data_IF_156851974794
#
_entry.id   IF_156851974794
#
_cell.length_a   1.000
_cell.length_b   1.000
_cell.length_c   1.000
_cell.angle_alpha   90.00
_cell.angle_beta   90.00
_cell.angle_gamma   90.00
#
_symmetry.space_group_name_H-M   'P 1'
#
loop_
_entity.id
_entity.type
_entity.pdbx_description
1 polymer ?
#
# COMPACT_ATOMS: atom_id res chain seq x y z
N UNK A 1 14.99 2.79 14.86
CA UNK A 1 13.88 3.68 14.46
C UNK A 1 12.66 2.83 13.55
N UNK A 2 11.54 2.97 14.09
CA UNK A 2 10.24 2.03 13.68
C UNK A 2 9.26 2.91 12.95
N UNK A 3 9.05 2.18 11.33
CA UNK A 3 8.18 2.97 10.49
C UNK A 3 6.75 3.21 10.80
N UNK A 4 6.08 2.70 12.52
CA UNK A 4 4.48 2.67 12.69
C UNK A 4 4.39 3.80 13.39
N UNK A 5 5.65 4.19 13.79
CA UNK A 5 5.72 5.61 14.66
C UNK A 5 6.01 6.29 13.76
N UNK A 6 5.94 6.89 12.57
CA UNK A 6 6.81 7.32 11.65
C UNK A 6 5.17 7.95 10.60
N UNK A 7 4.57 7.19 10.79
CA UNK A 7 3.30 7.39 9.38
C UNK A 7 2.54 8.54 9.67
N UNK A 8 2.78 9.05 11.11
CA UNK A 8 2.26 10.04 11.56
C UNK A 8 2.34 11.43 10.87
N UNK A 9 3.72 11.49 10.61
CA UNK A 9 4.87 12.39 9.95
C UNK A 9 4.37 12.78 8.70
N UNK A 10 3.31 11.60 8.12
CA UNK A 10 2.23 12.38 6.84
C UNK A 10 1.35 13.09 6.63
N UNK A 11 0.87 13.03 8.44
CA UNK A 11 -0.56 13.77 8.59
C UNK A 11 0.06 14.98 8.79
N UNK A 12 1.49 14.80 9.77
CA UNK A 12 1.75 16.17 10.19
C UNK A 12 2.61 17.81 9.22
N UNK A 13 3.15 17.14 8.14
CA UNK A 13 3.50 17.58 7.15
C UNK A 13 1.99 18.18 6.18
N UNK A 14 1.28 17.40 5.90
CA UNK A 14 -0.08 17.77 5.33
C UNK A 14 -0.67 19.01 5.92
N UNK A 15 -0.49 18.75 7.85
CA UNK A 15 -1.55 19.92 8.60
C UNK A 15 -0.38 21.06 8.35
N UNK A 16 1.03 21.21 8.24
CA UNK A 16 1.70 21.91 8.05
C UNK A 16 1.26 22.70 6.80
N UNK A 17 1.24 22.14 5.57
CA UNK A 17 1.09 22.42 4.30
C UNK A 17 -0.20 23.40 4.10
N UNK A 18 -1.18 22.82 5.36
CA UNK A 18 -2.21 23.96 5.46
C UNK A 18 -2.17 24.76 6.04
N UNK A 19 -1.80 24.95 7.20
CA UNK A 19 -1.45 25.98 8.31
C UNK A 19 0.10 26.15 8.75
N UNK A 20 1.04 26.75 8.25
CA UNK A 20 2.72 26.77 8.40
C UNK A 20 2.82 27.17 10.00
N UNK A 21 3.64 25.84 10.85
CA UNK A 21 3.75 26.14 12.22
C UNK A 21 5.22 25.14 12.29
N UNK A 22 6.10 25.67 12.45
CA UNK A 22 7.33 24.76 12.73
C UNK A 22 7.45 23.53 13.87
N UNK A 23 6.34 23.98 14.69
CA UNK A 23 6.92 22.95 15.93
C UNK A 23 5.73 21.44 15.54
N UNK A 24 4.63 21.84 14.38
CA UNK A 24 4.32 20.75 13.62
C UNK A 24 5.16 19.53 13.55
N UNK A 25 6.28 20.16 12.20
CA UNK A 25 7.10 18.96 11.61
C UNK A 25 8.45 18.67 12.67
N UNK A 26 8.73 19.91 13.53
CA UNK A 26 9.85 19.88 14.49
C UNK A 26 10.41 18.35 14.54
N UNK A 27 9.56 17.58 14.86
CA UNK A 27 9.89 15.99 15.68
C UNK A 27 9.84 15.34 14.27
N UNK A 28 9.11 15.40 13.04
CA UNK A 28 9.45 14.66 12.14
C UNK A 28 11.05 14.62 11.10
N UNK A 29 11.62 16.38 11.23
CA UNK A 29 12.52 17.12 10.71
C UNK A 29 13.35 16.22 11.77
N UNK A 30 13.34 16.06 12.67
CA UNK A 30 14.18 15.56 13.81
C UNK A 30 14.87 13.95 13.43
N UNK A 31 13.48 13.28 13.81
CA UNK A 31 14.07 11.80 13.46
C UNK A 31 13.98 11.14 12.02
N UNK A 32 13.66 12.13 11.11
CA UNK A 32 13.97 11.68 9.56
C UNK A 32 15.51 12.49 9.27
N UNK A 33 15.60 13.50 9.85
CA UNK A 33 17.16 13.53 9.94
C UNK A 33 18.00 13.25 10.17
N UNK A 34 18.12 12.36 11.85
CA UNK A 34 19.06 11.71 11.78
C UNK A 34 18.94 10.18 11.13
N UNK A 35 17.51 9.55 10.97
CA UNK A 35 17.69 8.70 10.38
C UNK A 35 18.65 8.29 9.19
N UNK A 36 18.30 9.87 8.15
CA UNK A 36 19.12 9.32 7.07
C UNK A 36 20.67 9.72 7.16
N UNK A 37 21.15 10.17 8.37
CA UNK A 37 22.21 10.68 8.28
C UNK A 37 23.24 9.55 9.02
N UNK A 38 22.68 8.02 9.21
CA UNK A 38 22.79 6.56 9.75
C UNK A 38 23.54 5.74 8.51
N UNK A 39 24.02 4.89 8.91
CA UNK A 39 24.42 4.12 7.97
C UNK A 39 23.96 2.56 7.55
N UNK A 40 22.67 2.93 8.41
CA UNK A 40 21.68 1.72 8.20
C UNK A 40 20.71 1.53 7.27
N UNK A 41 20.66 0.77 6.54
CA UNK A 41 19.80 0.56 5.36
C UNK A 41 18.79 -0.35 5.44
N UNK A 42 18.17 -1.02 6.64
CA UNK A 42 17.69 -2.09 6.92
C UNK A 42 16.12 -1.66 7.64
N UNK A 43 15.86 -0.44 8.20
CA UNK A 43 14.43 -0.09 8.55
C UNK A 43 13.35 -0.46 7.49
N UNK A 44 13.34 -0.70 6.85
CA UNK A 44 12.13 -1.09 6.12
C UNK A 44 12.10 -2.79 5.85
N UNK A 45 12.00 -3.30 7.18
CA UNK A 45 12.42 -4.93 6.93
C UNK A 45 10.84 -5.74 6.58
N UNK A 46 9.89 -5.43 6.32
CA UNK A 46 8.48 -5.26 6.43
C UNK A 46 7.80 -4.37 5.35
N UNK A 47 6.68 -5.11 4.90
CA UNK A 47 6.26 -4.52 3.69
C UNK A 47 4.97 -3.80 4.16
N UNK A 48 4.83 -3.52 5.06
CA UNK A 48 4.04 -2.50 5.50
C UNK A 48 4.62 -0.51 5.88
N UNK A 49 5.87 -1.08 6.21
CA UNK A 49 6.86 -0.52 6.32
C UNK A 49 7.56 0.58 4.94
N UNK A 50 7.06 0.01 3.83
CA UNK A 50 6.74 0.81 2.44
C UNK A 50 5.45 1.86 2.77
N UNK A 51 4.25 1.38 3.11
CA UNK A 51 3.11 2.67 3.03
C UNK A 51 3.91 3.87 4.10
N UNK A 52 4.15 2.86 5.19
CA UNK A 52 4.17 4.16 6.51
C UNK A 52 5.39 5.26 6.18
N UNK A 53 6.59 4.92 5.33
CA UNK A 53 7.64 5.84 5.31
C UNK A 53 8.15 6.34 4.48
N UNK A 54 7.68 5.65 3.19
CA UNK A 54 7.82 6.04 1.90
C UNK A 54 7.10 7.39 1.21
N UNK A 55 6.05 7.51 1.68
CA UNK A 55 5.44 8.98 1.38
C UNK A 55 5.74 10.11 2.86
N UNK A 56 6.58 9.62 3.48
CA UNK A 56 7.26 11.03 4.55
C UNK A 56 8.81 11.06 4.05
N UNK A 57 9.10 10.41 3.02
CA UNK A 57 10.49 10.82 2.35
C UNK A 57 10.08 11.83 1.18
N UNK A 58 9.18 11.43 0.36
CA UNK A 58 8.71 12.43 -0.52
C UNK A 58 8.05 13.75 -0.27
N UNK A 59 7.41 13.89 1.27
CA UNK A 59 7.00 14.72 1.86
C UNK A 59 7.78 15.77 2.50
N UNK A 60 8.59 15.57 3.13
CA UNK A 60 9.71 15.86 3.41
C UNK A 60 11.00 16.57 2.31
N UNK A 61 11.09 15.78 1.77
CA UNK A 61 11.74 16.44 -0.10
C UNK A 61 11.41 17.64 -0.55
N UNK A 62 9.90 17.28 -0.66
CA UNK A 62 9.09 18.74 -0.79
C UNK A 62 8.63 19.62 -0.09
N UNK A 63 8.94 19.36 1.08
CA UNK A 63 9.32 20.56 2.04
C UNK A 63 10.60 21.19 2.45
N UNK A 64 11.68 20.69 2.34
CA UNK A 64 12.99 20.99 2.66
C UNK A 64 14.38 21.39 1.38
N UNK A 65 13.52 20.74 0.12
CA UNK A 65 14.84 20.71 -1.15
C UNK A 65 15.80 19.19 -0.95
N UNK A 66 15.92 18.41 0.33
CA UNK A 66 16.89 17.92 0.67
C UNK A 66 16.70 16.76 -0.19
N UNK A 67 18.01 16.76 -0.88
CA UNK A 67 17.48 15.13 -2.07
C UNK A 67 18.03 13.71 -1.56
N UNK A 68 19.09 14.02 -0.12
CA UNK A 68 18.98 13.15 0.36
C UNK A 68 18.07 12.24 1.15
N UNK A 69 16.70 12.93 1.57
CA UNK A 69 15.90 12.21 1.54
C UNK A 69 14.92 10.51 0.20
N UNK A 70 15.24 11.63 -1.14
CA UNK A 70 15.05 10.70 -2.04
C UNK A 70 15.84 9.82 -2.33
N UNK A 71 17.32 10.15 -1.89
CA UNK A 71 18.45 8.75 -1.97
C UNK A 71 18.12 8.06 -1.29
N UNK A 72 17.97 8.34 0.25
CA UNK A 72 17.56 7.06 1.23
C UNK A 72 16.29 6.70 0.98
N UNK A 73 14.99 7.27 0.16
CA UNK A 73 14.05 6.36 -0.08
C UNK A 73 14.36 4.89 -0.84
N UNK A 74 15.47 5.50 -1.96
CA UNK A 74 15.90 4.42 -3.04
C UNK A 74 16.94 3.58 -2.27
N UNK A 75 17.28 4.11 -1.38
CA UNK A 75 18.20 2.73 -0.65
C UNK A 75 17.61 1.86 0.33
N UNK A 76 16.63 2.62 0.86
CA UNK A 76 15.66 1.26 1.97
C UNK A 76 15.05 0.78 1.19
N UNK A 77 14.20 1.12 0.24
CA UNK A 77 13.40 0.70 -0.68
C UNK A 77 14.08 -0.92 -1.46
N UNK A 78 15.68 -0.28 -1.77
CA UNK A 78 16.30 -1.52 -2.17
C UNK A 78 16.70 -2.63 -1.37
N UNK A 79 16.80 -2.38 -0.25
CA UNK A 79 16.94 -3.03 0.94
C UNK A 79 15.18 -3.87 1.45
N UNK A 80 14.81 -3.22 1.25
CA UNK A 80 13.30 -4.54 1.06
C UNK A 80 13.14 -5.33 -0.29
N UNK A 81 12.99 -4.61 -1.21
CA UNK A 81 13.40 -5.37 -2.62
C UNK A 81 13.97 -6.70 -2.45
N UNK A 82 15.37 -6.71 -1.79
CA UNK A 82 16.48 -7.67 -1.77
C UNK A 82 15.76 -8.96 -1.09
N UNK A 83 14.80 -8.37 0.26
CA UNK A 83 14.41 -9.17 1.33
C UNK A 83 13.07 -10.13 0.49
N UNK A 84 12.03 -9.16 -0.05
CA UNK A 84 10.49 -9.13 0.05
C UNK A 84 10.06 -9.74 -1.35
N UNK A 85 10.53 -8.73 -2.27
CA UNK A 85 10.05 -8.66 -3.57
C UNK A 85 10.48 -9.80 -4.91
N UNK A 86 9.19 -10.83 -5.02
CA UNK A 86 9.71 -11.63 -5.48
C UNK A 86 9.07 -11.36 -7.11
N UNK A 87 10.66 -10.88 -8.31
CA UNK A 87 10.56 -10.35 -9.37
C UNK A 87 9.93 -11.38 -10.34
N UNK A 88 9.26 -13.00 -10.03
CA UNK A 88 8.43 -13.54 -10.83
C UNK A 88 6.85 -13.11 -10.66
N UNK A 89 6.55 -13.49 -9.69
CA UNK A 89 5.16 -12.80 -8.82
C UNK A 89 4.82 -11.84 -9.35
N UNK A 90 6.18 -10.78 -9.10
CA UNK A 90 5.31 -8.97 -9.28
C UNK A 90 4.87 -8.68 -7.72
N UNK A 91 4.86 -9.70 -6.72
CA UNK A 91 4.59 -9.37 -5.40
C UNK A 91 5.85 -9.31 -4.29
N UNK A 92 4.66 -8.85 -3.08
CA UNK A 92 5.93 -8.86 -1.74
C UNK A 92 5.34 -9.85 -0.86
N UNK A 93 6.19 -10.47 -0.62
CA UNK A 93 6.40 -11.36 0.69
C UNK A 93 6.10 -10.17 2.09
N UNK A 94 4.94 -10.35 3.13
CA UNK A 94 4.76 -9.74 4.15
C UNK A 94 6.77 -9.28 5.20
N UNK A 95 7.00 -10.16 5.00
CA UNK A 95 8.54 -10.00 5.61
C UNK A 95 9.31 -11.25 5.10
N UNK A 96 10.72 -11.50 5.56
CA UNK A 96 11.80 -12.15 5.03
C UNK A 96 11.63 -13.90 5.79
N UNK A 97 10.46 -13.92 6.00
CA UNK A 97 10.13 -15.43 6.97
C UNK A 97 9.18 -15.90 5.92
N UNK A 98 8.17 -15.33 4.92
CA UNK A 98 7.24 -15.94 4.07
C UNK A 98 8.11 -16.24 2.86
N UNK A 99 9.09 -15.94 2.63
CA UNK A 99 9.63 -16.59 1.36
C UNK A 99 9.76 -17.94 0.92
N UNK A 100 9.46 -18.22 -0.42
CA UNK A 100 9.15 -19.52 -0.95
C UNK A 100 10.46 -19.63 -1.80
N UNK A 101 11.08 -21.43 -1.20
CA UNK A 101 10.14 -22.41 -0.91
C UNK A 101 9.81 -22.86 0.50
N UNK A 102 10.88 -22.13 1.43
CA UNK A 102 10.62 -22.60 2.91
C UNK A 102 9.43 -22.38 3.36
N UNK A 103 8.64 -21.41 2.94
CA UNK A 103 7.29 -20.89 3.90
C UNK A 103 6.04 -20.93 2.76
N UNK A 104 5.25 -21.63 2.44
CA UNK A 104 4.23 -22.13 1.58
C UNK A 104 2.64 -21.71 1.80
N UNK A 105 1.43 -21.62 1.25
CA UNK A 105 0.50 -21.61 1.53
C UNK A 105 0.28 -22.86 1.76
N UNK A 106 -1.45 -22.98 1.94
CA UNK A 106 -1.51 -24.38 2.13
C UNK A 106 -1.44 -25.48 0.80
N UNK A 107 -1.80 -25.15 -0.32
CA UNK A 107 -1.65 -25.68 -1.74
C UNK A 107 0.01 -25.77 -2.01
N UNK A 108 1.10 -25.37 -0.56
CA UNK A 108 2.42 -25.92 -1.54
C UNK A 108 2.74 -24.46 -2.93
N UNK A 109 2.19 -23.56 -2.59
CA UNK A 109 2.67 -22.48 -4.04
C UNK A 109 2.86 -21.45 -2.84
N UNK A 110 3.55 -19.92 -3.46
CA UNK A 110 3.73 -18.42 -2.51
C UNK A 110 2.70 -18.05 -2.36
N UNK A 111 3.05 -17.57 -0.88
CA UNK A 111 1.95 -16.69 0.05
C UNK A 111 2.12 -15.21 0.20
N UNK A 112 1.64 -14.58 -0.52
CA UNK A 112 1.64 -13.17 -0.57
C UNK A 112 0.27 -12.74 0.28
N UNK A 113 0.90 -11.88 0.58
CA UNK A 113 -0.78 -11.33 1.98
C UNK A 113 -1.33 -10.24 1.22
N UNK A 114 -2.63 -9.72 1.21
CA UNK A 114 -3.27 -8.98 0.66
C UNK A 114 -2.97 -7.29 1.27
N UNK A 115 -2.92 -7.47 2.24
CA UNK A 115 -3.32 -6.10 3.11
C UNK A 115 -1.39 -5.69 2.86
N UNK A 116 -0.16 -6.79 3.05
CA UNK A 116 0.94 -6.38 2.92
C UNK A 116 1.21 -5.76 1.33
N UNK A 117 0.37 -6.36 0.40
CA UNK A 117 1.01 -5.82 -0.92
C UNK A 117 -0.31 -4.48 -1.42
N UNK A 118 -0.93 -4.46 -0.56
CA UNK A 118 -2.04 -3.26 -0.70
C UNK A 118 -1.21 -1.95 0.01
N UNK A 119 -0.34 -2.48 1.11
CA UNK A 119 0.26 -1.43 1.51
C UNK A 119 1.52 -0.86 0.62
N UNK A 120 2.16 -1.37 -0.05
CA UNK A 120 3.32 -1.24 -0.82
C UNK A 120 2.82 -0.61 -2.20
N UNK A 121 1.36 -1.09 -2.70
CA UNK A 121 1.18 -0.66 -3.83
C UNK A 121 0.56 0.33 -3.35
N UNK A 122 -0.48 0.88 -2.40
CA UNK A 122 -0.73 2.25 -2.28
C UNK A 122 0.20 3.38 -1.75
N UNK A 123 1.29 2.91 -1.45
CA UNK A 123 2.73 3.49 -0.75
C UNK A 123 2.79 4.30 -2.08
N UNK A 124 3.49 3.31 -2.92
CA UNK A 124 4.45 3.54 -4.16
C UNK A 124 2.99 4.63 -4.69
N UNK A 125 1.37 4.68 -5.01
CA UNK A 125 0.93 5.62 -5.81
C UNK A 125 1.41 7.12 -5.07
N UNK A 126 1.39 7.08 -3.78
CA UNK A 126 1.69 7.97 -3.10
C UNK A 126 2.96 8.57 -3.41
N UNK A 127 4.23 7.65 -3.53
CA UNK A 127 5.46 7.83 -3.96
C UNK A 127 5.43 8.76 -4.97
N UNK A 128 4.90 8.23 -6.07
CA UNK A 128 5.24 8.43 -7.33
C UNK A 128 3.98 9.92 -7.73
N UNK A 129 2.83 10.29 -7.18
CA UNK A 129 1.80 11.12 -7.06
C UNK A 129 3.19 12.61 -6.57
N UNK A 130 4.16 12.42 -5.23
CA UNK A 130 5.01 13.12 -5.22
C UNK A 130 6.30 13.72 -5.73
N UNK A 131 6.52 12.40 -5.88
CA UNK A 131 8.35 12.61 -7.01
C UNK A 131 8.48 13.43 -7.71
N UNK A 132 9.74 13.98 -7.89
CA UNK A 132 9.75 14.40 -9.22
C UNK A 132 9.91 14.13 -10.34
N UNK A 133 9.44 14.68 -11.74
CA UNK A 133 9.71 14.22 -12.99
C UNK A 133 10.59 13.54 -13.43
N UNK A 134 11.73 14.12 -12.70
CA UNK A 134 13.13 13.83 -13.23
C UNK A 134 13.95 13.41 -12.50
N UNK A 135 13.37 12.64 -11.20
CA UNK A 135 13.99 11.55 -10.11
C UNK A 135 14.46 10.20 -11.03
N UNK A 136 15.97 10.09 -10.62
CA UNK A 136 16.70 9.22 -11.44
C UNK A 136 16.38 7.92 -10.95
N UNK A 137 15.24 7.20 -10.22
CA UNK A 137 14.72 6.49 -10.18
C UNK A 137 13.58 5.92 -10.14
N UNK A 138 12.83 7.07 -10.56
CA UNK A 138 11.31 7.33 -11.06
C UNK A 138 10.67 5.71 -11.89
N UNK A 139 11.45 5.92 -12.96
CA UNK A 139 11.67 4.66 -13.45
C UNK A 139 11.46 3.40 -13.17
N UNK A 140 12.24 2.88 -12.48
CA UNK A 140 12.07 1.77 -11.03
C UNK A 140 10.98 1.76 -10.73
N UNK A 141 10.60 2.63 -9.95
CA UNK A 141 8.88 2.81 -8.93
C UNK A 141 7.83 2.50 -9.86
N UNK A 142 7.68 3.09 -11.43
CA UNK A 142 6.88 2.80 -12.18
C UNK A 142 6.83 1.59 -12.77
N UNK A 143 8.00 0.72 -12.85
CA UNK A 143 8.11 -0.61 -13.34
C UNK A 143 7.61 -1.32 -12.26
N UNK A 144 7.86 -1.12 -10.79
CA UNK A 144 7.52 -1.61 -10.00
C UNK A 144 5.82 -1.97 -9.77
N UNK A 145 5.31 -0.36 -9.75
CA UNK A 145 4.13 -0.48 -9.40
C UNK A 145 3.01 -0.90 -10.59
N UNK A 146 3.35 -0.84 -11.86
CA UNK A 146 2.65 -1.77 -12.93
C UNK A 146 2.70 -3.58 -12.93
N UNK A 147 4.42 -3.31 -12.59
CA UNK A 147 4.19 -4.97 -13.03
C UNK A 147 3.51 -5.19 -11.33
N UNK A 148 3.12 -4.67 -10.44
CA UNK A 148 2.32 -4.78 -9.06
C UNK A 148 0.65 -4.65 -9.62
N UNK A 149 0.80 -3.70 -9.99
CA UNK A 149 -0.77 -3.87 -11.00
C UNK A 149 -1.37 -4.50 -11.42
N UNK A 150 -0.39 -5.76 -12.44
CA UNK A 150 -0.56 -6.65 -13.35
C UNK A 150 -0.87 -7.81 -12.41
N UNK A 151 -0.45 -8.34 -11.13
CA UNK A 151 0.00 -9.15 -10.77
C UNK A 151 -1.81 -9.07 -9.38
N UNK A 152 -1.79 -8.23 -9.45
CA UNK A 152 -2.74 -7.52 -8.32
C UNK A 152 -4.42 -7.99 -9.29
N UNK A 153 -4.51 -7.52 -10.49
CA UNK A 153 -5.24 -7.64 -11.83
C UNK A 153 -5.58 -9.16 -11.63
N UNK A 154 -4.18 -9.88 -12.09
CA UNK A 154 -4.54 -11.28 -12.09
C UNK A 154 -5.26 -12.47 -10.89
N UNK A 155 -4.89 -11.43 -9.45
CA UNK A 155 -5.32 -12.20 -8.56
C UNK A 155 -6.41 -12.02 -7.77
N UNK A 156 -7.52 -10.90 -8.57
CA UNK A 156 -8.72 -10.69 -7.91
C UNK A 156 -9.94 -11.32 -8.09
N UNK A 157 -10.67 -11.93 -6.78
CA UNK A 157 -11.75 -12.71 -6.47
C UNK A 157 -13.03 -12.44 -7.90
N UNK A 158 -13.48 -13.36 -8.19
CA UNK A 158 -15.19 -13.18 -9.22
C UNK A 158 -15.77 -12.20 -8.33
N UNK A 159 -15.94 -12.13 -7.04
CA UNK A 159 -16.79 -11.26 -6.33
C UNK A 159 -16.13 -9.62 -5.86
N UNK A 160 -14.75 -9.31 -6.83
CA UNK A 160 -14.20 -8.03 -6.67
C UNK A 160 -13.20 -8.12 -5.51
N UNK A 161 -13.09 -8.93 -4.62
CA UNK A 161 -12.28 -9.13 -3.27
C UNK A 161 -10.66 -9.56 -3.68
N UNK A 162 -9.73 -9.08 -2.74
CA UNK A 162 -8.70 -10.05 -3.03
C UNK A 162 -9.13 -10.70 -1.98
N UNK A 163 -8.23 -12.39 -1.70
CA UNK A 163 -8.46 -13.39 -0.38
C UNK A 163 -6.79 -13.08 0.31
N UNK A 164 -6.92 -13.20 1.68
CA UNK A 164 -5.97 -12.58 2.26
C UNK A 164 -4.56 -13.38 1.59
N UNK A 165 -4.27 -14.58 0.97
CA UNK A 165 -3.20 -15.41 0.64
C UNK A 165 -3.97 -14.99 -0.88
N UNK A 166 -2.85 -13.85 -1.70
CA UNK A 166 -3.61 -13.62 -2.65
C UNK A 166 -3.73 -15.00 -3.78
N UNK A 167 -2.43 -15.47 -4.06
CA UNK A 167 -2.34 -16.30 -4.74
C UNK A 167 -3.09 -18.07 -4.44
N UNK A 168 -3.68 -17.82 -3.15
CA UNK A 168 -4.11 -19.11 -2.86
C UNK A 168 -5.71 -18.94 -1.92
N UNK A 169 -6.63 -18.39 -3.01
CA UNK A 169 -7.79 -18.51 -1.96
C UNK A 169 -8.52 -19.62 -1.09
N UNK A 170 -7.85 -20.48 -1.16
CA UNK A 170 -8.23 -21.56 -0.41
C UNK A 170 -7.77 -21.85 1.13
N UNK A 171 -6.28 -21.10 1.20
CA UNK A 171 -5.76 -21.16 2.30
C UNK A 171 -6.11 -19.93 3.56
N UNK A 172 -6.68 -18.66 2.49
CA UNK A 172 -7.57 -18.10 3.57
C UNK A 172 -9.11 -17.07 3.37
N UNK A 173 -9.82 -18.25 3.09
CA UNK A 173 -11.11 -17.83 2.19
C UNK A 173 -12.04 -16.88 2.22
N UNK A 174 -12.72 -16.51 1.40
CA UNK A 174 -13.82 -15.16 2.09
C UNK A 174 -13.07 -13.76 1.97
N UNK A 175 -13.81 -13.17 2.01
CA UNK A 175 -13.64 -11.60 1.59
C UNK A 175 -13.06 -10.90 2.76
N UNK A 176 -11.76 -9.89 2.18
CA UNK A 176 -10.92 -9.58 3.38
C UNK A 176 -10.76 -7.65 2.38
N UNK A 177 -11.22 -6.51 3.44
CA UNK A 177 -11.45 -5.22 2.79
C UNK A 177 -10.32 -4.54 2.87
N UNK A 178 -8.99 -4.25 3.41
CA UNK A 178 -7.99 -3.78 3.71
C UNK A 178 -7.49 -3.88 2.40
N UNK A 179 -6.95 -5.00 2.38
CA UNK A 179 -6.08 -5.48 1.02
C UNK A 179 -6.61 -5.12 -0.23
N UNK A 180 -7.87 -5.40 -0.62
CA UNK A 180 -8.99 -5.16 -1.35
C UNK A 180 -9.13 -3.13 -1.74
N UNK A 181 -9.27 -2.64 -0.32
CA UNK A 181 -9.50 -1.05 -0.04
C UNK A 181 -7.90 -0.13 -1.12
N UNK A 182 -6.98 -0.77 -0.60
CA UNK A 182 -5.92 -0.05 -0.86
C UNK A 182 -5.67 -0.68 -2.15
N UNK A 183 -5.94 -1.63 -3.22
CA UNK A 183 -5.65 -1.87 -4.28
C UNK A 183 -6.94 -1.31 -5.30
N UNK A 184 -7.91 -0.78 -4.87
CA UNK A 184 -8.83 0.40 -5.33
C UNK A 184 -8.23 0.98 -5.28
N UNK A 185 -7.91 1.90 -4.53
CA UNK A 185 -7.27 2.83 -4.01
C UNK A 185 -5.76 3.35 -5.31
N UNK A 186 -4.71 2.55 -5.16
CA UNK A 186 -4.36 2.46 -6.06
C UNK A 186 -4.40 1.90 -7.61
N UNK A 187 -5.12 1.27 -7.89
CA UNK A 187 -5.55 1.26 -9.03
C UNK A 187 -6.14 2.59 -9.56
N UNK A 188 -7.48 2.78 -9.18
CA UNK A 188 -8.10 4.22 -9.39
C UNK A 188 -6.63 5.29 -9.64
N UNK A 189 -5.95 5.61 -8.70
CA UNK A 189 -4.88 6.38 -8.65
C UNK A 189 -3.94 6.01 -10.04
N UNK A 190 -3.71 5.12 -10.51
CA UNK A 190 -2.56 4.75 -11.73
C UNK A 190 -3.45 4.87 -12.44
N UNK A 191 -5.02 5.23 -12.76
CA UNK A 191 -5.53 5.37 -14.32
C UNK A 191 -6.16 6.93 -14.47
N UNK A 192 -6.33 7.80 -13.35
CA UNK A 192 -6.42 9.04 -12.78
C UNK A 192 -4.91 9.92 -13.58
N UNK A 193 -4.14 9.45 -12.97
CA UNK A 193 -2.75 9.81 -13.52
C UNK A 193 -2.16 9.38 -14.85
N UNK A 194 -2.98 8.47 -15.53
CA UNK A 194 -2.17 7.93 -16.94
C UNK A 194 -1.30 7.07 -16.34
N UNK A 195 -1.17 6.57 -15.53
CA UNK A 195 0.09 5.97 -15.31
C UNK A 195 -0.06 3.84 -15.90
N UNK A 196 -1.56 3.63 -15.53
CA UNK A 196 -2.17 2.53 -15.81
C UNK A 196 -3.26 2.77 -16.98
N UNK A 197 -3.44 1.70 -17.75
CA UNK A 197 -4.33 2.09 -18.87
C UNK A 197 -5.48 1.83 -18.55
N UNK A 198 -6.55 2.06 -18.54
CA UNK A 198 -8.20 2.51 -18.41
C UNK A 198 -8.84 1.67 -18.55
N UNK A 199 -8.73 1.29 -20.10
CA UNK A 199 -9.38 -0.37 -20.58
C UNK A 199 -8.94 -1.88 -20.05
N UNK A 200 -7.80 -1.81 -19.53
CA UNK A 200 -7.45 -3.05 -18.18
C UNK A 200 -7.97 -3.03 -17.32
N UNK A 201 -7.68 -1.71 -16.66
CA UNK A 201 -7.77 -1.93 -15.31
C UNK A 201 -8.92 -1.30 -14.87
N UNK A 202 -9.85 -0.54 -15.44
CA UNK A 202 -10.96 -0.21 -15.02
C UNK A 202 -12.10 -1.34 -14.45
N UNK A 203 -12.09 -2.12 -15.18
CA UNK A 203 -13.52 -3.25 -15.25
C UNK A 203 -12.68 -4.35 -13.67
N UNK A 204 -11.64 -4.39 -13.14
CA UNK A 204 -11.14 -4.39 -11.95
C UNK A 204 -11.58 -4.10 -10.72
N UNK A 205 -11.11 -2.12 -10.96
CA UNK A 205 -10.94 -1.63 -10.10
C UNK A 205 -12.72 -1.15 -9.73
N UNK A 206 -13.86 -1.09 -11.05
CA UNK A 206 -14.91 -0.93 -10.75
C UNK A 206 -15.64 -2.46 -10.21
N UNK A 207 -15.24 -3.75 -9.98
CA UNK A 207 -15.57 -4.63 -9.37
C UNK A 207 -15.44 -4.59 -7.89
N UNK A 208 -14.15 -4.33 -7.67
CA UNK A 208 -13.44 -3.51 -6.02
C UNK A 208 -14.31 -3.02 -5.42
N UNK A 209 -14.72 -1.88 -6.05
CA UNK A 209 -15.45 -0.66 -5.59
C UNK A 209 -17.02 -1.45 -5.49
N UNK A 210 -17.23 -2.14 -6.24
CA UNK A 210 -19.12 -3.04 -6.41
C UNK A 210 -18.94 -3.61 -4.60
N UNK A 211 -17.94 -4.48 -4.69
CA UNK A 211 -17.19 -5.16 -3.12
C UNK A 211 -17.96 -4.06 -2.03
N UNK A 212 -16.71 -3.05 -1.95
CA UNK A 212 -16.40 -2.10 -1.12
C UNK A 212 -17.55 -1.51 -0.59
N UNK A 213 -18.82 -1.13 -2.00
CA UNK A 213 -19.83 0.10 -1.81
C UNK A 213 -21.03 -1.13 -1.14
N UNK A 214 -21.09 -2.58 -1.65
CA UNK A 214 -22.05 -3.33 -1.47
C UNK A 214 -21.96 -4.41 -0.07
N UNK A 215 -20.81 -4.73 0.13
CA UNK A 215 -20.47 -5.95 0.83
C UNK A 215 -19.75 -5.17 2.23
N UNK A 216 -19.03 -4.43 1.74
CA UNK A 216 -18.01 -3.67 3.18
C UNK A 216 -18.60 -3.29 3.91
N UNK A 217 -19.52 -2.10 3.11
CA UNK A 217 -19.89 -0.92 4.01
C UNK A 217 -21.49 -1.49 4.95
N UNK A 218 -21.21 -1.18 5.42
CA UNK A 218 -22.36 -1.89 6.76
C UNK A 218 -23.42 -0.31 6.71
N UNK A 219 -24.88 -0.61 6.98
CA UNK A 219 -26.13 0.37 6.75
C UNK A 219 -25.55 1.90 8.13
N UNK A 220 -24.58 1.53 8.99
CA UNK A 220 -24.52 2.59 10.18
C UNK A 220 -22.75 3.06 9.58
N UNK A 221 -22.49 2.49 8.65
CA UNK A 221 -21.24 3.74 7.66
C UNK A 221 -19.63 2.48 8.76
N UNK A 222 -19.66 1.67 8.91
CA UNK A 222 -18.82 0.66 9.70
C UNK A 222 -18.43 -0.03 7.99
N UNK A 223 -17.12 -0.05 8.52
CA UNK A 223 -15.89 -1.01 7.18
C UNK A 223 -15.84 -2.12 7.56
N UNK A 224 -16.66 -3.26 7.48
CA UNK A 224 -16.73 -4.59 7.87
C UNK A 224 -15.56 -5.82 6.90
N UNK A 225 -15.25 -6.99 7.61
CA UNK A 225 -14.49 -7.59 6.88
C UNK A 225 -12.75 -7.42 6.93
N UNK A 226 -12.48 -6.56 7.64
CA UNK A 226 -11.56 -5.93 7.77
C UNK A 226 -10.71 -6.45 8.96
N UNK A 227 -9.77 -7.65 8.55
CA UNK A 227 -8.75 -8.67 8.49
C UNK A 227 -8.04 -7.82 10.19
N UNK A 228 -7.98 -8.58 11.50
CA UNK A 228 -7.66 -7.68 12.90
C UNK A 228 -6.12 -8.21 12.60
N UNK A 229 -5.35 -6.86 13.49
CA UNK A 229 -4.02 -6.73 13.63
C UNK A 229 -3.57 -8.35 14.59
N UNK A 230 -2.44 -8.58 13.96
CA UNK A 230 -1.50 -9.60 14.74
C UNK A 230 -1.97 -11.21 13.67
N UNK A 231 -3.63 -11.44 13.36
CA UNK A 231 -3.66 -11.79 12.90
C UNK A 231 -3.10 -12.89 11.60
N UNK A 232 -2.30 -13.58 11.04
CA UNK A 232 -1.65 -14.15 9.91
C UNK A 232 -3.17 -14.71 9.42
N UNK A 233 -2.55 -14.88 7.74
CA UNK A 233 -3.35 -16.15 6.94
C UNK A 233 -3.83 -17.29 7.75
N UNK A 234 -4.69 -17.44 8.43
CA UNK A 234 -5.09 -18.39 9.43
C UNK A 234 -5.64 -19.67 8.50
N UNK A 235 -4.93 -21.02 7.43
CA UNK A 235 -5.70 -21.68 7.32
C UNK A 235 -7.72 -21.95 7.70
N UNK A 236 -8.29 -21.58 6.37
CA UNK A 236 -10.04 -22.16 6.23
C UNK A 236 -10.18 -21.06 7.22
N UNK A 237 -10.11 -19.88 8.35
CA UNK A 237 -10.40 -19.10 9.00
C UNK A 237 -11.30 -17.98 7.80
N UNK A 238 -12.55 -17.64 8.26
CA UNK A 238 -13.19 -16.45 7.27
C UNK A 238 -13.24 -14.90 8.15
N UNK A 239 -13.01 -13.85 7.92
CA UNK A 239 -12.92 -12.58 8.66
C UNK A 239 -14.51 -12.32 9.03
N UNK A 240 -14.61 -12.22 9.79
CA UNK A 240 -16.04 -11.58 10.86
C UNK A 240 -16.43 -10.30 10.03
N UNK A 241 -17.67 -10.19 9.30
CA UNK A 241 -18.43 -9.50 8.74
C UNK A 241 -18.12 -7.68 9.63
N UNK A 242 -18.22 -8.29 11.08
CA UNK A 242 -18.16 -7.20 11.33
C UNK A 242 -17.01 -6.40 12.24
N UNK A 243 -15.81 -7.39 11.57
CA UNK A 243 -14.74 -6.94 12.07
C UNK A 243 -14.28 -5.50 11.31
N UNK A 244 -13.82 -4.37 12.01
CA UNK A 244 -13.26 -3.26 12.03
C UNK A 244 -12.13 -2.77 12.18
N UNK A 245 -11.13 -1.93 11.80
CA UNK A 245 -10.31 -1.42 12.51
C UNK A 245 -10.33 0.29 11.79
N UNK A 246 -9.46 1.18 12.66
CA UNK A 246 -9.12 2.48 12.41
C UNK A 246 -8.37 2.52 10.57
N UNK A 247 -7.57 1.17 10.30
CA UNK A 247 -6.48 1.58 9.18
C UNK A 247 -7.78 1.08 7.83
N UNK A 248 -8.06 0.21 8.14
CA UNK A 248 -9.12 -0.35 7.55
C UNK A 248 -9.92 0.85 6.87
N UNK A 249 -10.84 1.48 7.95
CA UNK A 249 -11.72 2.44 7.24
C UNK A 249 -10.55 3.78 6.53
N UNK A 250 -9.44 3.83 7.16
CA UNK A 250 -8.57 5.08 6.11
C UNK A 250 -8.22 4.14 4.40
N UNK A 251 -8.03 3.28 4.56
CA UNK A 251 -7.92 2.50 3.23
C UNK A 251 -8.91 2.68 2.35
N UNK A 252 -10.41 2.63 2.83
CA UNK A 252 -11.60 2.48 2.29
C UNK A 252 -11.77 3.80 2.00
N UNK A 253 -11.71 4.87 2.88
CA UNK A 253 -11.36 6.76 2.29
C UNK A 253 -10.57 6.06 1.21
N UNK A 254 -9.33 6.33 1.34
CA UNK A 254 -8.72 6.21 -0.01
C UNK A 254 -8.81 5.91 -1.16
N UNK A 255 -9.68 4.68 -1.34
CA UNK A 255 -10.48 4.34 -2.31
C UNK A 255 -11.68 5.10 -3.01
N UNK A 256 -12.67 5.39 -2.03
CA UNK A 256 -13.99 6.06 -2.62
C UNK A 256 -13.65 7.58 -2.75
N UNK A 257 -12.74 8.48 -2.12
CA UNK A 257 -12.13 9.67 -2.93
C UNK A 257 -11.42 9.73 -4.17
N UNK A 258 -10.67 8.60 -3.84
CA UNK A 258 -9.86 7.90 -5.66
C UNK A 258 -11.16 7.82 -6.18
N UNK A 259 -12.16 6.95 -5.99
CA UNK A 259 -13.19 6.66 -7.38
C UNK A 259 -13.82 8.27 -7.03
N UNK A 260 -14.34 9.03 -6.85
CA UNK A 260 -15.10 10.09 -6.67
C UNK A 260 -14.06 11.09 -7.40
N UNK A 261 -13.17 11.40 -7.38
CA UNK A 261 -12.31 11.95 -8.41
C UNK A 261 -11.84 11.27 -10.18
N UNK A 262 -12.35 9.84 -10.15
CA UNK A 262 -12.36 9.41 -11.45
C UNK A 262 -13.56 9.94 -11.92
N UNK A 263 -14.90 9.45 -11.02
CA UNK A 263 -15.98 9.68 -11.80
C UNK A 263 -16.22 11.18 -12.11
N UNK A 264 -15.50 12.17 -11.83
CA UNK A 264 -15.79 13.76 -11.84
C UNK A 264 -14.91 14.07 -12.80
N UNK A 265 -13.87 13.45 -13.42
CA UNK A 265 -12.79 13.58 -14.51
C UNK A 265 -13.50 13.49 -15.96
N UNK A 266 -14.54 12.33 -15.42
CA UNK A 266 -15.02 11.33 -16.85
C UNK A 266 -16.60 12.01 -17.00
N UNK A 267 -17.13 12.74 -16.36
CA UNK A 267 -18.10 13.71 -16.76
C UNK A 267 -17.62 14.41 -17.51
#
# INVERSE_FOLDING_TARGET
LFGDWQICFQTYIDLYNIQPDEHKIARAKEVMGYQINTDRNDYWWWADGLYMVMPVMTKLYKLTGDKKYLEKLHEYLTYSNSIMYDKQARLYYRDAKYVYPKHKSSNGGKNFWARGDGWVFAGLAKVLKDLPKNDPHRKEYLNIYRGMATAILNSQQKEGYWTRSMLDPQHAPGPETSGTAFFTYGLLWGINNGILKEKQFLPSAKLAWNYLSQTALQKDGRVGFVQPIGEKAIPGQIVDANSTANFGVGAFLLAGCEYYRFLTKHK
#
